data_IF_388809003083
#
_entry.id   IF_388809003083
#
_cell.length_a   1.000
_cell.length_b   1.000
_cell.length_c   1.000
_cell.angle_alpha   90.00
_cell.angle_beta   90.00
_cell.angle_gamma   90.00
#
_symmetry.space_group_name_H-M   'P 1'
#
loop_
_entity.id
_entity.type
_entity.pdbx_description
1 polymer ?
#
# COMPACT_ATOMS: atom_id res chain seq x y z
N UNK A 1 11.65 9.66 -26.55
CA UNK A 1 12.40 11.15 -25.70
C UNK A 1 10.85 12.01 -26.27
N UNK A 2 9.90 12.24 -25.56
CA UNK A 2 8.72 13.85 -25.58
C UNK A 2 9.29 14.56 -24.78
N UNK A 3 9.68 15.57 -25.40
CA UNK A 3 9.96 16.87 -24.62
C UNK A 3 9.37 17.57 -23.61
N UNK A 4 9.10 17.22 -22.74
CA UNK A 4 8.05 17.98 -21.29
C UNK A 4 7.95 19.37 -21.57
N UNK A 5 6.76 19.76 -21.90
CA UNK A 5 6.24 21.20 -22.26
C UNK A 5 6.17 21.75 -20.50
N UNK A 6 7.73 22.44 -20.09
CA UNK A 6 7.83 22.82 -19.02
C UNK A 6 7.03 24.36 -19.19
N UNK A 7 5.73 24.49 -18.14
CA UNK A 7 4.65 25.74 -18.35
C UNK A 7 5.36 26.56 -17.37
N UNK A 8 5.37 27.78 -17.66
CA UNK A 8 6.14 28.65 -16.35
C UNK A 8 5.13 28.63 -14.75
N UNK A 9 4.35 28.02 -14.94
CA UNK A 9 3.55 27.89 -13.81
C UNK A 9 3.87 26.92 -12.67
N UNK A 10 4.82 25.72 -13.60
CA UNK A 10 5.36 24.57 -12.71
C UNK A 10 6.80 24.83 -12.41
N UNK A 11 7.71 25.85 -13.04
CA UNK A 11 8.77 26.37 -12.43
C UNK A 11 8.29 26.99 -10.93
N UNK A 12 7.64 27.83 -11.20
CA UNK A 12 7.05 28.35 -9.76
C UNK A 12 6.84 28.05 -8.93
N UNK A 13 6.14 26.94 -9.10
CA UNK A 13 5.21 25.88 -7.68
C UNK A 13 6.92 25.22 -7.61
N UNK A 14 7.47 24.14 -8.59
CA UNK A 14 8.85 23.59 -7.98
C UNK A 14 9.64 24.42 -6.90
N UNK A 15 10.04 25.77 -7.25
CA UNK A 15 10.85 27.05 -6.49
C UNK A 15 9.78 27.02 -5.00
N UNK A 16 8.75 26.88 -5.16
CA UNK A 16 7.72 27.53 -3.99
C UNK A 16 8.12 25.96 -2.51
N UNK A 17 7.88 24.75 -3.31
CA UNK A 17 8.11 23.62 -2.30
C UNK A 17 9.50 23.41 -2.10
N UNK A 18 10.65 23.54 -3.27
CA UNK A 18 11.85 23.68 -2.93
C UNK A 18 12.13 24.47 -1.82
N UNK A 19 11.84 25.80 -1.80
CA UNK A 19 11.90 26.68 -0.72
C UNK A 19 11.21 26.09 0.71
N UNK A 20 10.03 25.65 0.71
CA UNK A 20 9.37 24.76 1.71
C UNK A 20 10.30 23.61 2.42
N UNK A 21 11.03 23.05 1.61
CA UNK A 21 11.47 21.71 1.74
C UNK A 21 12.78 21.89 2.33
N UNK A 22 13.75 23.14 1.97
CA UNK A 22 14.67 23.61 2.41
C UNK A 22 14.50 24.63 3.64
N UNK A 23 13.64 25.21 4.18
CA UNK A 23 12.86 25.24 5.47
C UNK A 23 13.03 24.58 5.99
N UNK A 24 12.25 23.57 6.00
CA UNK A 24 12.36 22.31 6.95
C UNK A 24 13.53 21.10 7.32
N UNK A 25 14.03 21.30 6.16
CA UNK A 25 15.66 20.50 6.48
C UNK A 25 16.52 21.30 7.74
N UNK A 26 16.53 22.71 7.14
CA UNK A 26 17.15 23.82 8.13
C UNK A 26 16.89 23.62 9.55
N UNK A 27 15.38 22.99 9.59
CA UNK A 27 14.79 22.44 11.08
C UNK A 27 15.30 21.04 11.56
N UNK A 28 15.71 20.90 10.65
CA UNK A 28 16.04 19.36 10.63
C UNK A 28 17.71 18.54 10.66
N UNK A 29 18.60 19.74 11.31
CA UNK A 29 19.79 20.09 11.24
C UNK A 29 20.48 18.53 11.65
N UNK A 30 19.64 18.67 13.28
CA UNK A 30 20.29 17.77 14.72
C UNK A 30 20.00 16.26 14.18
N UNK A 31 19.11 16.00 13.38
CA UNK A 31 18.62 14.71 12.98
C UNK A 31 19.52 14.39 11.64
N UNK A 32 19.88 15.76 11.08
CA UNK A 32 20.90 15.30 10.06
C UNK A 32 22.25 15.00 10.39
N UNK A 33 22.57 15.68 11.53
CA UNK A 33 24.05 15.17 11.93
C UNK A 33 23.79 13.83 12.81
N UNK A 34 22.95 13.54 13.80
CA UNK A 34 22.76 12.14 14.29
C UNK A 34 22.70 11.01 13.17
N UNK A 35 22.42 11.20 12.07
CA UNK A 35 22.23 9.93 10.79
C UNK A 35 23.81 10.17 10.40
N UNK A 36 24.15 11.17 9.37
CA UNK A 36 25.84 11.02 9.29
C UNK A 36 26.37 10.38 10.67
N UNK A 37 26.25 10.82 12.08
CA UNK A 37 27.10 10.31 12.59
C UNK A 37 27.06 8.41 12.81
N UNK A 38 25.68 8.05 12.67
CA UNK A 38 25.22 6.43 12.72
C UNK A 38 25.99 5.77 11.30
N UNK A 39 26.40 6.59 10.35
CA UNK A 39 27.22 5.65 9.11
C UNK A 39 28.64 6.37 9.23
N UNK A 40 29.46 7.16 9.81
CA UNK A 40 30.60 7.72 10.07
C UNK A 40 31.39 7.48 11.54
N UNK A 41 30.77 7.17 12.36
CA UNK A 41 30.97 7.34 13.68
C UNK A 41 31.60 8.40 13.98
N UNK A 42 31.44 9.64 13.07
CA UNK A 42 31.81 11.12 13.61
C UNK A 42 30.26 11.91 13.62
N UNK A 43 30.40 12.88 14.70
CA UNK A 43 29.30 14.07 14.62
C UNK A 43 30.18 14.82 13.88
N UNK A 44 29.53 15.60 13.03
CA UNK A 44 30.05 16.78 12.36
C UNK A 44 29.30 18.15 13.15
N UNK A 45 30.38 19.10 13.16
CA UNK A 45 30.06 19.85 14.21
C UNK A 45 28.68 20.89 13.13
N UNK A 46 28.77 21.12 11.91
CA UNK A 46 27.96 22.18 10.98
C UNK A 46 27.23 21.20 9.91
N UNK A 47 26.10 21.78 9.50
CA UNK A 47 25.62 21.19 8.15
C UNK A 47 25.04 22.29 7.32
N UNK A 48 25.75 22.11 6.18
CA UNK A 48 25.10 22.94 5.22
C UNK A 48 24.38 22.50 4.31
N UNK A 49 22.93 22.47 3.78
CA UNK A 49 21.87 22.54 2.86
C UNK A 49 22.63 22.69 1.11
N UNK A 50 23.43 22.00 0.74
CA UNK A 50 23.57 22.69 -0.73
C UNK A 50 22.67 22.27 -1.83
N UNK A 51 21.73 21.25 -1.73
CA UNK A 51 20.52 21.41 -2.94
C UNK A 51 19.06 20.01 -2.02
N UNK A 52 18.46 20.68 -2.41
CA UNK A 52 16.97 19.50 -2.52
C UNK A 52 16.56 19.27 -3.49
N UNK A 53 16.26 17.99 -4.02
CA UNK A 53 15.53 17.43 -4.80
C UNK A 53 14.14 16.91 -4.39
N UNK A 54 13.20 16.60 -5.31
CA UNK A 54 12.21 16.22 -4.66
C UNK A 54 11.77 15.09 -5.99
N UNK A 55 11.06 14.78 -5.45
CA UNK A 55 9.70 13.48 -7.03
C UNK A 55 8.65 13.18 -6.11
N UNK A 56 7.65 13.43 -7.07
CA UNK A 56 6.44 13.05 -6.17
C UNK A 56 5.86 11.49 -6.20
N UNK A 57 5.97 11.06 -5.14
CA UNK A 57 4.97 10.00 -5.29
C UNK A 57 3.43 9.43 -5.81
N UNK A 58 3.63 9.23 -6.35
CA UNK A 58 1.66 9.29 -7.22
C UNK A 58 1.16 8.59 -6.06
N UNK A 59 0.51 9.25 -5.33
CA UNK A 59 -0.75 8.76 -3.65
C UNK A 59 -1.86 9.80 -4.40
N UNK A 60 -3.15 9.26 -4.84
CA UNK A 60 -3.74 10.15 -5.16
C UNK A 60 -4.72 11.49 -4.16
N UNK A 61 -4.74 11.10 -3.34
CA UNK A 61 -5.34 12.25 -1.66
C UNK A 61 -4.33 12.92 -1.36
N UNK A 62 -2.63 12.47 -0.95
CA UNK A 62 -1.97 13.30 -0.25
C UNK A 62 -0.64 13.79 -1.17
N UNK A 63 -0.33 14.77 -0.53
CA UNK A 63 1.13 15.03 -1.83
C UNK A 63 2.57 14.49 -1.02
N UNK A 64 2.35 13.62 -1.64
CA UNK A 64 3.63 12.56 -1.35
C UNK A 64 5.12 12.51 -2.18
N UNK A 65 6.28 13.36 -1.12
CA UNK A 65 7.25 13.78 -1.98
C UNK A 65 8.40 13.18 -1.09
N UNK A 66 9.35 12.61 -2.52
CA UNK A 66 10.33 11.30 -1.93
C UNK A 66 11.34 13.08 -2.00
N UNK A 67 12.02 13.21 -0.65
CA UNK A 67 12.76 14.10 -0.79
C UNK A 67 14.61 13.86 -0.70
N UNK A 68 14.91 14.71 -1.36
CA UNK A 68 16.95 14.31 -0.66
C UNK A 68 17.13 15.49 -1.03
N UNK A 69 18.38 15.28 0.73
CA UNK A 69 19.43 16.46 0.45
C UNK A 69 20.20 15.90 0.93
N UNK A 70 21.38 16.72 -0.20
CA UNK A 70 22.38 16.93 -0.64
C UNK A 70 22.87 18.06 0.61
N UNK A 71 23.97 17.62 1.50
CA UNK A 71 24.59 17.95 2.91
C UNK A 71 26.27 17.95 2.71
N UNK A 72 26.73 19.38 3.10
CA UNK A 72 28.10 19.56 2.73
C UNK A 72 28.57 19.79 4.45
N UNK A 73 29.25 18.86 4.79
CA UNK A 73 30.08 18.92 6.29
C UNK A 73 31.48 19.29 6.34
N UNK A 74 32.10 19.23 8.14
CA UNK A 74 33.89 19.11 7.36
C UNK A 74 34.16 17.87 7.08
N UNK A 75 33.47 16.67 7.18
CA UNK A 75 33.82 15.54 6.90
C UNK A 75 33.38 14.91 5.71
N UNK A 76 32.66 15.82 4.59
CA UNK A 76 32.51 15.27 2.99
C UNK A 76 31.01 15.71 3.13
N UNK A 77 30.72 15.27 1.75
CA UNK A 77 29.39 15.28 1.30
C UNK A 77 28.74 14.28 1.38
N UNK A 78 27.21 14.34 2.25
CA UNK A 78 26.04 13.48 2.48
C UNK A 78 25.08 13.20 1.75
N UNK A 79 24.46 12.40 1.65
CA UNK A 79 22.68 12.08 1.04
C UNK A 79 21.81 12.03 1.85
N UNK A 80 21.08 12.18 2.36
CA UNK A 80 19.63 12.22 3.20
C UNK A 80 18.65 12.05 2.47
N UNK A 81 17.55 10.73 2.53
CA UNK A 81 16.23 10.93 1.58
C UNK A 81 15.37 11.11 3.03
N UNK A 82 14.26 11.47 2.50
CA UNK A 82 13.65 11.45 3.61
C UNK A 82 11.69 11.54 2.55
N UNK A 83 10.50 11.01 3.62
CA UNK A 83 9.39 11.09 2.98
C UNK A 83 8.62 12.39 3.43
N UNK A 84 7.96 13.38 2.84
CA UNK A 84 7.58 14.27 3.16
C UNK A 84 6.33 14.23 2.75
N UNK A 85 5.40 14.15 3.56
CA UNK A 85 4.11 13.86 2.81
C UNK A 85 2.91 15.60 3.60
N UNK A 86 2.28 16.05 3.03
CA UNK A 86 1.48 17.00 3.54
C UNK A 86 -0.24 16.62 2.67
N UNK A 87 -0.84 16.83 4.36
CA UNK A 87 -2.38 16.54 4.36
C UNK A 87 -3.17 17.02 3.86
N UNK A 88 -4.60 16.67 3.19
CA UNK A 88 -5.22 18.13 2.46
C UNK A 88 -5.98 19.07 3.84
N UNK A 89 -6.24 18.21 4.78
CA UNK A 89 -6.70 18.45 5.85
C UNK A 89 -6.55 18.35 7.75
N UNK A 90 -6.24 18.86 8.48
CA UNK A 90 -6.63 18.46 9.99
C UNK A 90 -6.69 16.86 10.42
N UNK A 91 -8.05 16.44 9.44
CA UNK A 91 -8.49 15.12 9.86
C UNK A 91 -7.88 14.09 9.43
N UNK A 92 -7.29 14.65 8.02
CA UNK A 92 -6.63 13.70 7.53
C UNK A 92 -5.26 13.26 8.14
N UNK A 93 -4.51 14.52 8.98
CA UNK A 93 -3.19 14.27 9.10
C UNK A 93 -3.53 13.93 10.90
N UNK A 94 -4.40 14.15 11.31
CA UNK A 94 -4.72 13.00 12.57
C UNK A 94 -5.09 11.86 12.43
N UNK A 95 -5.47 11.75 11.71
CA UNK A 95 -5.93 10.07 10.97
C UNK A 95 -4.77 9.45 10.80
N UNK A 96 -3.78 9.65 10.02
CA UNK A 96 -2.73 9.58 10.01
C UNK A 96 -1.71 9.01 10.61
N UNK A 97 -1.75 9.85 11.64
CA UNK A 97 -0.46 9.59 12.54
C UNK A 97 -0.83 8.59 13.79
N UNK A 98 -2.71 8.36 14.17
CA UNK A 98 -3.32 7.38 14.56
C UNK A 98 -3.06 6.35 13.97
N UNK A 99 -3.16 5.67 12.33
CA UNK A 99 -2.87 4.56 12.41
C UNK A 99 -1.61 4.26 11.99
N UNK A 100 -0.39 5.54 11.51
CA UNK A 100 1.01 4.96 12.15
C UNK A 100 0.93 4.08 13.52
N UNK A 101 0.51 4.74 14.52
CA UNK A 101 0.68 4.12 15.35
C UNK A 101 0.28 3.06 16.02
N UNK A 102 -1.17 2.42 15.28
CA UNK A 102 -1.72 1.35 15.58
C UNK A 102 -0.86 0.66 14.32
N UNK A 103 -0.33 0.50 13.00
CA UNK A 103 0.37 -0.17 12.38
C UNK A 103 1.97 -0.15 13.20
N UNK A 104 2.64 0.87 13.59
CA UNK A 104 4.10 0.28 14.12
C UNK A 104 3.78 -0.54 15.54
N UNK A 105 2.98 -0.26 16.10
CA UNK A 105 2.41 -1.32 17.25
C UNK A 105 2.37 -2.45 17.22
N UNK A 106 0.98 -2.85 16.04
CA UNK A 106 0.91 -4.13 15.36
C UNK A 106 2.41 -4.70 14.81
N UNK A 107 2.85 -4.27 14.22
CA UNK A 107 4.86 -4.60 13.98
C UNK A 107 5.30 -4.88 14.59
N UNK A 108 5.28 -4.01 16.15
CA UNK A 108 6.70 -3.95 17.36
C UNK A 108 7.41 -5.48 17.85
N UNK A 109 6.40 -6.77 17.33
CA UNK A 109 7.08 -7.75 17.89
C UNK A 109 7.65 -8.22 17.07
N UNK A 110 7.88 -8.14 15.47
CA UNK A 110 8.46 -8.46 14.55
C UNK A 110 9.55 -7.47 13.48
N UNK A 111 11.10 -7.70 13.95
CA UNK A 111 12.09 -6.44 13.63
C UNK A 111 12.32 -7.00 11.99
N UNK A 112 11.58 -7.51 11.51
CA UNK A 112 11.62 -7.41 9.99
C UNK A 112 10.64 -6.72 9.19
N UNK A 113 9.58 -6.83 9.84
CA UNK A 113 8.34 -5.72 9.29
C UNK A 113 8.57 -4.46 10.05
N UNK A 114 8.67 -3.58 9.16
CA UNK A 114 8.56 -2.08 10.02
C UNK A 114 8.10 -1.11 8.84
N UNK A 115 7.57 -0.07 10.03
CA UNK A 115 6.97 1.50 9.93
C UNK A 115 8.16 2.23 9.60
N UNK A 116 8.26 3.07 8.31
CA UNK A 116 9.44 4.27 8.21
C UNK A 116 9.32 4.94 9.35
N UNK A 117 9.99 5.37 10.17
CA UNK A 117 9.93 6.41 11.65
C UNK A 117 9.19 8.05 11.34
N UNK A 118 8.33 8.34 11.66
CA UNK A 118 8.02 9.54 11.79
C UNK A 118 9.27 10.13 12.59
N UNK A 119 10.04 11.19 11.54
CA UNK A 119 11.17 12.25 12.79
C UNK A 119 10.26 13.69 12.69
N UNK A 120 9.99 14.03 12.38
CA UNK A 120 8.76 14.76 12.30
C UNK A 120 7.46 14.76 12.11
N UNK A 121 6.46 15.92 12.87
CA UNK A 121 5.20 16.41 12.46
C UNK A 121 4.65 17.63 12.83
N UNK A 122 3.86 18.07 12.03
CA UNK A 122 3.61 19.55 12.57
C UNK A 122 1.91 19.67 12.28
N UNK A 123 1.26 19.93 13.29
CA UNK A 123 -0.37 19.89 12.85
C UNK A 123 -0.60 21.47 12.14
N UNK A 124 0.41 22.22 12.51
CA UNK A 124 0.16 23.80 11.98
C UNK A 124 0.10 23.72 10.57
N UNK A 125 1.29 22.62 9.75
CA UNK A 125 1.50 22.77 8.44
C UNK A 125 0.59 21.59 7.50
N UNK A 126 0.32 20.57 8.70
CA UNK A 126 -0.38 19.51 8.23
C UNK A 126 0.76 17.99 7.71
N UNK A 127 1.54 18.51 8.54
CA UNK A 127 2.74 17.99 7.47
C UNK A 127 3.44 16.84 8.37
N UNK A 128 3.75 15.47 7.81
CA UNK A 128 4.26 14.48 8.08
C UNK A 128 5.91 13.95 7.95
N UNK A 129 6.64 14.02 8.53
CA UNK A 129 8.25 13.32 7.59
C UNK A 129 8.16 12.31 8.13
N UNK A 130 8.56 11.45 7.19
CA UNK A 130 8.93 9.90 7.58
C UNK A 130 10.65 9.57 6.95
N UNK A 131 11.61 9.27 8.03
CA UNK A 131 12.91 8.34 7.31
C UNK A 131 12.12 7.71 6.26
N UNK A 132 13.47 8.09 5.16
CA UNK A 132 13.25 6.82 3.77
C UNK A 132 14.09 5.61 4.39
N UNK A 133 12.98 4.71 4.62
CA UNK A 133 13.71 3.36 4.92
C UNK A 133 14.65 3.13 3.53
N UNK A 134 16.09 3.23 4.15
CA UNK A 134 17.03 3.00 3.48
C UNK A 134 17.44 2.97 1.56
N UNK A 135 17.66 4.30 1.05
CA UNK A 135 18.56 4.50 0.10
C UNK A 135 17.44 4.12 -1.27
N UNK A 136 17.92 5.34 -2.54
CA UNK A 136 17.25 5.00 -3.40
C UNK A 136 18.09 3.83 -4.56
N UNK A 137 19.00 2.97 -3.74
CA UNK A 137 19.90 1.77 -4.67
C UNK A 137 19.74 0.75 -3.80
N UNK A 138 18.58 0.58 -3.00
CA UNK A 138 18.43 -0.95 -2.50
C UNK A 138 18.19 -1.87 -3.62
N UNK A 139 18.99 -2.89 -4.06
CA UNK A 139 18.94 -3.52 -5.05
C UNK A 139 17.41 -4.49 -4.32
N UNK A 140 16.69 -4.74 -5.23
CA UNK A 140 15.23 -5.60 -5.16
C UNK A 140 15.27 -6.89 -5.80
N UNK A 141 16.36 -7.63 -6.06
CA UNK A 141 16.46 -8.28 -6.34
C UNK A 141 16.01 -9.79 -5.32
N UNK A 142 15.08 -9.31 -5.08
CA UNK A 142 13.79 -10.41 -4.39
C UNK A 142 13.16 -11.45 -5.73
N UNK A 143 12.99 -13.03 -5.07
CA UNK A 143 12.07 -13.69 -6.29
C UNK A 143 11.25 -12.94 -5.42
N UNK A 144 10.20 -13.71 -7.25
CA UNK A 144 8.50 -13.32 -6.95
C UNK A 144 7.91 -14.31 -5.82
N UNK A 145 8.34 -15.04 -5.41
CA UNK A 145 8.04 -16.51 -4.78
C UNK A 145 8.29 -15.84 -3.00
N UNK A 146 9.73 -15.01 -2.93
CA UNK A 146 9.88 -14.80 -1.60
C UNK A 146 9.00 -13.38 -1.02
N UNK A 147 8.43 -12.60 -2.34
CA UNK A 147 8.27 -11.23 -2.03
C UNK A 147 6.77 -11.53 -1.63
N UNK A 148 5.99 -13.13 -2.19
CA UNK A 148 4.58 -13.54 -1.74
C UNK A 148 4.95 -13.83 -0.65
N UNK A 149 5.74 -14.52 -0.02
CA UNK A 149 5.73 -14.83 1.87
C UNK A 149 5.81 -13.49 2.52
N UNK A 150 6.78 -12.47 2.16
CA UNK A 150 6.92 -11.44 2.73
C UNK A 150 5.78 -10.91 2.52
N UNK A 151 5.39 -10.52 1.66
CA UNK A 151 3.33 -10.08 1.88
C UNK A 151 2.76 -10.54 2.44
N UNK A 152 2.33 -11.70 2.37
CA UNK A 152 1.82 -12.14 3.08
C UNK A 152 1.72 -12.49 4.82
N UNK A 153 3.27 -12.83 5.24
CA UNK A 153 3.71 -12.32 6.17
C UNK A 153 3.07 -11.27 6.96
N UNK A 154 3.69 -10.24 6.03
CA UNK A 154 3.39 -8.68 6.57
C UNK A 154 1.97 -8.47 6.73
N UNK A 155 1.31 -8.74 6.39
CA UNK A 155 -0.38 -8.71 6.33
C UNK A 155 -1.04 -9.09 7.34
N UNK A 156 -0.76 -10.16 7.38
CA UNK A 156 -0.83 -11.39 8.61
C UNK A 156 -0.72 -10.91 10.23
N UNK A 157 0.69 -10.23 10.31
CA UNK A 157 0.36 -9.53 11.17
C UNK A 157 0.09 -8.18 11.20
N UNK A 158 -0.24 -7.44 10.24
CA UNK A 158 -1.32 -6.10 10.24
C UNK A 158 -2.52 -6.80 10.69
N UNK A 159 -2.92 -7.88 9.91
CA UNK A 159 -4.24 -7.78 10.70
C UNK A 159 -4.44 -8.67 12.19
N UNK A 160 -3.37 -9.07 12.53
CA UNK A 160 -3.15 -9.48 14.04
C UNK A 160 -4.32 -10.78 13.93
N UNK A 161 -4.91 -10.94 15.75
CA UNK A 161 -5.28 -12.01 16.44
C UNK A 161 -6.60 -12.23 16.06
N UNK A 162 -7.42 -10.97 15.76
CA UNK A 162 -8.95 -10.96 16.25
C UNK A 162 -9.58 -12.02 14.97
N UNK A 163 -10.76 -12.72 15.50
CA UNK A 163 -11.88 -13.07 14.73
C UNK A 163 -13.06 -12.63 14.93
N UNK A 164 -13.92 -11.72 14.16
CA UNK A 164 -15.24 -10.94 14.64
C UNK A 164 -16.39 -10.85 13.76
N UNK A 165 -17.38 -11.27 13.61
CA UNK A 165 -17.93 -10.31 12.07
C UNK A 165 -17.68 -9.21 11.31
N UNK A 166 -18.15 -9.39 10.23
CA UNK A 166 -17.60 -8.21 9.38
C UNK A 166 -18.64 -7.78 9.46
N UNK A 167 -18.53 -5.97 9.38
CA UNK A 167 -19.63 -4.95 9.31
C UNK A 167 -19.80 -5.18 7.45
N UNK A 168 -20.91 -5.14 7.48
CA UNK A 168 -21.06 -5.50 5.52
C UNK A 168 -21.35 -3.83 5.36
N UNK A 169 -21.73 -3.08 6.09
CA UNK A 169 -22.83 -2.12 5.38
C UNK A 169 -22.21 -0.91 4.77
N UNK A 170 -20.57 -0.83 5.20
CA UNK A 170 -20.18 0.07 4.30
C UNK A 170 -19.14 -0.28 3.31
N UNK A 171 -19.49 -2.25 3.02
CA UNK A 171 -19.28 -2.70 1.55
C UNK A 171 -20.36 -2.60 0.68
N UNK A 172 -21.37 -2.63 1.40
CA UNK A 172 -22.72 -2.40 0.77
C UNK A 172 -22.78 -0.66 0.44
N UNK A 173 -22.57 -0.09 1.31
CA UNK A 173 -23.11 1.01 0.78
C UNK A 173 -22.01 1.93 -0.16
N UNK A 174 -21.01 1.85 -0.10
CA UNK A 174 -19.90 1.81 -1.48
C UNK A 174 -20.17 1.46 -2.79
N UNK A 175 -20.48 -0.52 -2.82
CA UNK A 175 -20.62 -0.98 -4.29
C UNK A 175 -21.77 -0.57 -4.58
N UNK A 176 -23.45 -0.07 -4.16
CA UNK A 176 -24.11 0.39 -4.82
C UNK A 176 -23.82 1.65 -4.94
N UNK A 177 -23.48 2.75 -4.04
CA UNK A 177 -22.54 3.87 -4.88
C UNK A 177 -22.00 3.86 -6.04
N UNK A 178 -21.00 2.99 -6.30
CA UNK A 178 -20.42 2.65 -7.45
C UNK A 178 -21.19 2.28 -8.88
N UNK A 179 -21.77 1.18 -8.23
CA UNK A 179 -22.71 0.95 -9.77
C UNK A 179 -23.13 1.85 -9.84
N UNK A 180 -24.28 2.47 -9.09
CA UNK A 180 -25.06 3.79 -9.63
C UNK A 180 -24.31 4.49 -9.98
N UNK A 181 -23.33 4.81 -10.37
CA UNK A 181 -22.16 5.68 -11.17
C UNK A 181 -22.06 5.58 -12.89
N UNK A 182 -22.61 4.11 -12.94
CA UNK A 182 -22.44 3.83 -14.07
C UNK A 182 -23.61 4.34 -15.19
N UNK A 183 -24.74 4.65 -14.29
CA UNK A 183 -25.75 5.18 -15.70
C UNK A 183 -26.59 4.64 -15.99
N UNK A 184 -27.00 2.92 -15.71
CA UNK A 184 -27.18 2.53 -16.92
C UNK A 184 -28.00 1.12 -15.97
N UNK A 185 -29.34 1.10 -16.11
CA UNK A 185 -30.08 0.48 -14.85
C UNK A 185 -30.19 -0.75 -15.74
N UNK A 186 -29.89 -1.45 -16.73
CA UNK A 186 -29.80 -3.02 -16.82
C UNK A 186 -28.74 -3.36 -16.49
N UNK A 187 -27.43 -2.70 -16.36
CA UNK A 187 -26.25 -3.02 -16.28
C UNK A 187 -26.05 -3.46 -14.79
N UNK A 188 -26.42 -2.06 -13.93
CA UNK A 188 -26.54 -2.14 -12.43
C UNK A 188 -27.43 -3.35 -11.93
N UNK A 189 -28.53 -3.57 -12.59
CA UNK A 189 -29.08 -4.72 -11.90
C UNK A 189 -28.67 -5.93 -12.44
N UNK A 190 -27.75 -6.15 -13.09
CA UNK A 190 -27.06 -6.94 -13.45
C UNK A 190 -26.16 -7.38 -12.58
N UNK A 191 -25.60 -6.29 -12.24
CA UNK A 191 -24.42 -6.55 -11.55
C UNK A 191 -24.62 -6.34 -10.08
N UNK A 192 -25.74 -5.78 -9.60
CA UNK A 192 -26.17 -5.97 -7.97
C UNK A 192 -26.66 -7.82 -7.68
N UNK A 193 -27.08 -8.49 -8.52
CA UNK A 193 -27.32 -9.75 -8.31
C UNK A 193 -26.26 -10.82 -8.22
N UNK A 194 -25.19 -10.41 -9.25
CA UNK A 194 -24.03 -10.78 -9.00
C UNK A 194 -23.30 -10.69 -7.00
N UNK A 195 -23.44 -9.57 -7.28
CA UNK A 195 -22.75 -9.67 -5.88
C UNK A 195 -23.62 -9.87 -4.33
N UNK A 196 -25.08 -10.12 -4.72
CA UNK A 196 -25.64 -10.63 -3.60
C UNK A 196 -25.11 -11.94 -2.99
N UNK A 197 -24.77 -13.04 -3.52
CA UNK A 197 -23.74 -13.96 -3.32
C UNK A 197 -22.59 -13.75 -2.18
N UNK A 198 -21.79 -12.95 -2.64
CA UNK A 198 -20.65 -12.36 -2.38
C UNK A 198 -20.64 -11.86 -0.84
N UNK A 199 -22.57 -10.85 -0.88
CA UNK A 199 -22.17 -10.45 0.28
C UNK A 199 -23.29 -11.24 1.78
N UNK A 200 -23.82 -12.16 1.62
CA UNK A 200 -24.42 -13.12 1.71
C UNK A 200 -23.03 -13.91 2.57
N UNK A 201 -21.94 -14.02 2.11
CA UNK A 201 -20.69 -14.78 2.54
C UNK A 201 -19.82 -13.99 3.56
N UNK A 202 -19.66 -12.80 3.53
CA UNK A 202 -19.42 -11.36 3.84
C UNK A 202 -20.53 -11.43 5.45
N UNK A 203 -21.81 -11.65 5.33
CA UNK A 203 -22.07 -11.54 6.21
C UNK A 203 -22.11 -12.75 7.81
N UNK A 204 -22.07 -13.67 7.39
CA UNK A 204 -21.60 -15.08 8.22
C UNK A 204 -20.02 -15.60 8.15
N UNK A 205 -19.53 -14.98 7.62
CA UNK A 205 -17.76 -14.60 7.90
C UNK A 205 -17.42 -13.94 9.46
N UNK A 206 -16.13 -14.74 9.70
CA UNK A 206 -15.81 -13.99 10.99
C UNK A 206 -13.90 -13.23 10.88
N UNK A 207 -13.80 -13.14 9.60
CA UNK A 207 -12.95 -12.66 9.22
C UNK A 207 -12.34 -10.88 9.21
N UNK A 208 -13.07 -10.45 10.17
CA UNK A 208 -13.13 -8.88 10.95
C UNK A 208 -12.10 -8.82 10.82
N UNK A 209 -10.73 -7.69 11.20
CA UNK A 209 -9.90 -7.23 11.10
C UNK A 209 -9.79 -6.37 11.00
N UNK A 210 -8.19 -5.53 11.69
CA UNK A 210 -7.79 -4.87 11.35
C UNK A 210 -6.95 -4.41 9.85
N UNK A 211 -7.33 -3.49 8.68
CA UNK A 211 -6.74 -3.77 7.80
C UNK A 211 -5.62 -2.87 7.53
N UNK A 212 -4.84 -2.53 6.61
CA UNK A 212 -4.37 -1.78 5.79
C UNK A 212 -5.34 -0.60 4.72
N UNK A 213 -6.24 -1.25 4.49
CA UNK A 213 -7.06 -0.84 3.49
C UNK A 213 -6.03 -0.15 1.97
N UNK A 214 -5.03 -0.23 1.56
CA UNK A 214 -4.47 -0.25 0.20
C UNK A 214 -3.56 -0.77 0.32
N UNK A 215 -3.17 -2.41 0.64
CA UNK A 215 -2.00 -2.82 0.65
C UNK A 215 -2.27 -3.21 -0.95
N UNK A 216 -1.15 -2.85 -1.81
CA UNK A 216 -0.38 -3.37 -2.56
C UNK A 216 1.45 -3.35 -3.25
N UNK A 217 1.43 -4.15 -3.98
CA UNK A 217 3.38 -3.92 -3.94
C UNK A 217 3.60 -3.16 -3.75
N UNK A 218 2.94 -1.86 -4.35
CA UNK A 218 4.33 -0.44 -4.53
C UNK A 218 4.63 0.12 -2.99
N UNK A 219 2.80 0.21 -2.34
CA UNK A 219 3.44 0.31 -0.70
C UNK A 219 4.22 -0.46 0.05
N UNK A 220 4.86 -1.57 -0.43
CA UNK A 220 6.03 -2.44 0.25
C UNK A 220 6.87 -2.24 -0.48
N UNK A 221 8.50 -1.70 0.46
CA UNK A 221 9.94 -1.61 0.45
C UNK A 221 10.54 -3.14 0.85
N UNK A 222 10.75 -4.06 -0.01
CA UNK A 222 11.64 -5.17 0.33
C UNK A 222 13.23 -5.01 0.33
N UNK A 223 14.14 -4.94 1.32
CA UNK A 223 15.27 -4.63 1.18
C UNK A 223 16.09 -6.22 1.63
N UNK A 224 17.20 -6.38 0.76
CA UNK A 224 18.22 -7.57 1.47
C UNK A 224 19.25 -7.05 1.63
N UNK A 225 19.52 -7.64 3.03
CA UNK A 225 21.12 -7.12 3.29
C UNK A 225 22.34 -8.09 2.02
N UNK A 226 22.56 -6.76 1.49
CA UNK A 226 23.99 -7.24 0.61
C UNK A 226 25.07 -8.30 0.85
N UNK A 227 25.66 -8.07 2.27
CA UNK A 227 26.36 -9.51 2.73
C UNK A 227 26.04 -10.34 3.08
N UNK A 228 24.71 -10.87 2.65
CA UNK A 228 24.33 -11.96 2.52
C UNK A 228 24.43 -13.07 1.09
N UNK A 229 24.45 -14.12 1.64
CA UNK A 229 24.31 -15.07 0.34
C UNK A 229 23.19 -15.69 0.07
N UNK A 230 22.81 -15.31 -1.60
CA UNK A 230 21.47 -15.71 -1.56
C UNK A 230 20.82 -16.98 -1.48
N UNK A 231 21.48 -18.26 -1.15
CA UNK A 231 21.43 -19.60 -1.89
C UNK A 231 19.94 -19.91 -0.52
N UNK A 232 19.52 -19.07 0.43
CA UNK A 232 18.97 -19.89 1.50
C UNK A 232 18.07 -18.57 2.15
N UNK A 233 17.52 -17.90 1.92
CA UNK A 233 16.41 -17.14 2.08
C UNK A 233 15.37 -17.92 3.08
N UNK A 234 15.33 -18.76 4.25
CA UNK A 234 13.94 -18.94 4.95
C UNK A 234 13.23 -18.52 5.63
N UNK A 235 12.36 -18.91 6.21
CA UNK A 235 11.00 -17.60 6.59
C UNK A 235 11.44 -17.11 8.46
N UNK A 236 13.10 -17.72 8.51
CA UNK A 236 13.02 -17.46 10.08
C UNK A 236 14.34 -15.75 10.06
N UNK A 237 14.57 -15.77 8.67
CA UNK A 237 16.15 -14.40 8.48
C UNK A 237 15.39 -13.15 8.38
N UNK A 238 14.69 -12.63 9.84
CA UNK A 238 14.76 -11.56 10.00
C UNK A 238 16.18 -10.47 9.54
N UNK A 239 17.35 -10.97 10.21
CA UNK A 239 18.34 -10.69 9.23
C UNK A 239 18.87 -10.42 8.01
N UNK A 240 18.06 -11.00 7.09
CA UNK A 240 18.69 -10.70 5.91
C UNK A 240 17.66 -9.81 4.87
N UNK A 241 16.43 -9.65 5.44
CA UNK A 241 15.67 -9.10 5.03
C UNK A 241 14.54 -8.18 5.87
N UNK A 242 14.78 -6.55 5.13
CA UNK A 242 13.33 -6.02 5.82
C UNK A 242 12.65 -5.53 4.83
N UNK A 243 11.21 -5.85 5.25
CA UNK A 243 10.31 -4.98 4.89
C UNK A 243 9.66 -3.44 5.10
N UNK A 244 9.49 -2.73 4.08
CA UNK A 244 8.79 -1.76 5.04
C UNK A 244 7.73 -1.24 4.27
N UNK A 245 6.51 -0.96 5.15
CA UNK A 245 5.18 -0.86 4.97
C UNK A 245 4.77 0.82 4.95
N UNK A 246 4.40 1.31 4.12
CA UNK A 246 4.15 2.96 3.86
C UNK A 246 2.54 2.82 3.46
N UNK A 247 1.82 4.22 3.74
CA UNK A 247 0.83 4.45 3.24
C UNK A 247 -0.19 4.54 4.19
N UNK A 248 -0.22 4.64 5.87
CA UNK A 248 -0.88 4.14 6.65
C UNK A 248 -2.20 5.17 6.96
N UNK A 249 -2.69 5.82 5.86
CA UNK A 249 -4.28 7.11 5.90
C UNK A 249 -5.11 5.70 5.63
N UNK A 250 -5.00 4.45 5.53
CA UNK A 250 -6.02 3.91 4.70
C UNK A 250 -6.52 2.83 6.22
N UNK A 251 -5.70 2.94 6.78
CA UNK A 251 -5.82 1.91 8.04
C UNK A 251 -7.03 2.20 9.15
N UNK A 252 -8.07 0.78 8.53
CA UNK A 252 -9.64 0.44 9.32
C UNK A 252 -9.65 -0.24 9.97
N UNK A 253 -10.02 -0.43 11.12
CA UNK A 253 -10.88 -1.27 12.21
C UNK A 253 -11.71 -1.94 11.37
N UNK A 254 -12.25 -3.48 11.92
CA UNK A 254 -13.43 -3.60 11.82
C UNK A 254 -13.96 -4.23 10.15
N UNK A 255 -13.00 -4.79 9.26
CA UNK A 255 -12.89 -4.88 7.92
C UNK A 255 -12.38 -5.69 7.62
N UNK A 256 -12.73 -6.68 6.40
CA UNK A 256 -12.66 -7.87 5.67
C UNK A 256 -11.35 -8.03 5.74
N UNK A 257 -11.26 -9.14 6.24
CA UNK A 257 -9.06 -9.05 6.11
C UNK A 257 -9.13 -9.23 4.34
N UNK A 258 -9.86 -10.14 3.72
CA UNK A 258 -10.04 -10.28 2.10
C UNK A 258 -9.78 -9.07 1.46
N UNK A 259 -10.00 -7.74 1.90
CA UNK A 259 -10.20 -6.70 1.40
C UNK A 259 -8.29 -6.34 0.83
N UNK A 260 -7.88 -6.71 1.50
CA UNK A 260 -6.35 -6.57 1.65
C UNK A 260 -5.48 -7.15 0.47
N UNK A 261 -5.92 -8.81 0.91
CA UNK A 261 -5.57 -9.57 -0.40
C UNK A 261 -5.84 -9.37 -1.55
N UNK A 262 -7.61 -8.90 -2.00
CA UNK A 262 -7.90 -8.49 -3.02
C UNK A 262 -7.32 -7.50 -3.77
N UNK A 263 -6.92 -6.42 -2.92
CA UNK A 263 -5.88 -4.99 -3.33
C UNK A 263 -4.73 -5.33 -3.48
N UNK A 264 -3.82 -6.35 -3.18
CA UNK A 264 -2.46 -6.92 -3.38
C UNK A 264 -2.74 -7.24 -4.72
N UNK A 265 -3.52 -8.69 -5.02
CA UNK A 265 -3.76 -8.80 -6.28
C UNK A 265 -4.67 -8.63 -7.71
N UNK A 266 -5.39 -7.23 -7.19
CA UNK A 266 -6.19 -6.68 -8.11
C UNK A 266 -5.27 -6.75 -9.55
N UNK A 267 -4.43 -5.71 -9.69
CA UNK A 267 -3.33 -5.33 -10.68
C UNK A 267 -3.08 -6.54 -11.85
N UNK A 268 -2.75 -7.96 -11.11
CA UNK A 268 -2.45 -9.21 -10.97
C UNK A 268 -3.68 -10.04 -12.10
N UNK A 269 -4.88 -10.43 -11.39
CA UNK A 269 -5.86 -10.39 -11.76
C UNK A 269 -6.50 -9.66 -13.24
N UNK A 270 -6.34 -8.63 -12.83
CA UNK A 270 -6.40 -7.79 -14.21
C UNK A 270 -5.54 -7.95 -15.30
N UNK A 271 -4.53 -8.13 -14.92
CA UNK A 271 -3.18 -8.37 -16.12
C UNK A 271 -3.59 -9.47 -16.69
N UNK A 272 -3.28 -11.01 -16.02
CA UNK A 272 -3.64 -11.86 -16.21
C UNK A 272 -4.85 -12.30 -17.52
N UNK A 273 -6.16 -11.98 -17.03
CA UNK A 273 -7.21 -11.83 -17.77
C UNK A 273 -7.13 -11.13 -18.65
N UNK A 274 -6.65 -10.13 -19.10
CA UNK A 274 -6.40 -9.15 -19.87
C UNK A 274 -6.02 -10.29 -20.66
N UNK A 275 -4.65 -10.68 -20.70
CA UNK A 275 -4.19 -11.89 -21.79
C UNK A 275 -4.34 -12.94 -22.06
N UNK A 276 -4.98 -13.21 -21.28
CA UNK A 276 -5.21 -14.86 -21.23
C UNK A 276 -6.55 -15.21 -21.09
N UNK A 277 -7.13 -14.66 -20.64
CA UNK A 277 -8.58 -14.73 -20.31
C UNK A 277 -8.96 -15.74 -19.04
N UNK A 278 -8.16 -15.93 -18.00
CA UNK A 278 -7.92 -16.79 -17.39
C UNK A 278 -7.53 -16.90 -16.05
N UNK A 279 -7.48 -17.37 -15.37
CA UNK A 279 -7.51 -17.15 -13.47
C UNK A 279 -6.23 -17.89 -13.24
N UNK A 280 -5.86 -18.97 -13.84
CA UNK A 280 -5.11 -20.25 -12.80
C UNK A 280 -3.76 -19.68 -12.68
N UNK A 281 -2.91 -19.45 -13.02
CA UNK A 281 -1.38 -18.64 -12.64
C UNK A 281 -1.67 -17.53 -11.19
N UNK A 282 -2.94 -17.13 -10.91
CA UNK A 282 -2.81 -15.79 -10.07
C UNK A 282 -3.75 -16.60 -8.60
N UNK A 283 -4.66 -17.80 -8.99
CA UNK A 283 -5.00 -17.98 -8.41
C UNK A 283 -4.22 -19.00 -7.57
N UNK A 284 -2.99 -19.54 -8.06
CA UNK A 284 -1.59 -20.10 -7.37
C UNK A 284 -1.15 -19.62 -6.48
N UNK A 285 -0.71 -18.11 -7.25
CA UNK A 285 -0.01 -17.41 -6.42
C UNK A 285 -1.03 -16.87 -5.14
N UNK A 286 -2.04 -16.50 -5.38
CA UNK A 286 -3.02 -16.49 -4.53
C UNK A 286 -3.20 -17.58 -3.27
N UNK A 287 -3.32 -18.82 -3.47
CA UNK A 287 -3.19 -19.90 -2.93
C UNK A 287 -1.53 -20.09 -1.88
N UNK A 288 -0.50 -19.62 -2.57
CA UNK A 288 1.07 -19.66 -2.02
C UNK A 288 0.71 -18.55 -0.86
N UNK A 289 -0.18 -17.71 -1.03
CA UNK A 289 0.41 -16.30 -0.42
C UNK A 289 -0.66 -16.75 1.14
N UNK A 290 -1.95 -17.23 0.86
CA UNK A 290 -2.91 -17.68 1.64
C UNK A 290 -1.89 -18.59 2.58
N UNK A 291 -1.58 -19.65 2.06
CA UNK A 291 -1.03 -20.43 2.79
C UNK A 291 0.59 -20.15 3.92
N UNK A 292 1.77 -19.07 3.33
CA UNK A 292 1.95 -18.64 4.36
C UNK A 292 1.38 -17.19 5.30
N UNK A 293 0.40 -16.63 4.38
CA UNK A 293 -0.69 -16.06 5.71
C UNK A 293 -1.07 -17.00 7.13
N UNK A 294 -2.22 -17.72 6.54
CA UNK A 294 -2.06 -19.36 8.07
C UNK A 294 -1.04 -19.38 8.76
N UNK A 295 0.26 -19.22 7.87
CA UNK A 295 1.18 -19.84 8.65
C UNK A 295 1.89 -19.36 9.91
N UNK A 296 1.78 -17.58 9.19
CA UNK A 296 1.85 -16.28 10.00
C UNK A 296 0.93 -16.12 11.35
N UNK A 297 -0.46 -16.15 11.05
CA UNK A 297 -1.47 -16.34 11.84
C UNK A 297 -1.17 -17.63 12.82
N UNK A 298 -1.26 -18.62 12.99
CA UNK A 298 -0.55 -19.58 13.49
C UNK A 298 0.78 -18.94 14.68
N UNK A 299 2.12 -18.62 13.66
CA UNK A 299 2.65 -18.28 14.80
C UNK A 299 2.52 -17.05 15.47
N UNK A 300 1.50 -16.19 15.50
CA UNK A 300 1.23 -15.13 15.93
C UNK A 300 0.04 -15.70 16.96
N UNK A 301 -0.31 -16.91 17.07
CA UNK A 301 -1.30 -17.52 18.11
C UNK A 301 -2.32 -17.11 17.86
N UNK A 302 -3.06 -17.09 16.56
CA UNK A 302 -4.06 -17.33 16.17
C UNK A 302 -4.61 -19.02 16.05
N UNK A 303 -5.62 -19.58 16.59
CA UNK A 303 -6.42 -20.81 16.35
C UNK A 303 -6.83 -20.98 15.32
N UNK A 304 -7.59 -20.46 14.35
CA UNK A 304 -8.26 -20.16 13.20
C UNK A 304 -7.61 -19.81 12.33
N UNK A 305 -7.49 -20.50 11.05
CA UNK A 305 -6.85 -20.64 9.57
C UNK A 305 -7.99 -19.40 9.27
N UNK A 306 -7.25 -18.75 8.10
CA UNK A 306 -8.23 -18.26 7.35
C UNK A 306 -9.87 -18.67 6.30
N UNK A 307 -9.65 -20.51 6.45
CA UNK A 307 -10.56 -20.88 5.57
C UNK A 307 -11.62 -20.98 6.62
N UNK A 308 -11.03 -21.38 8.11
CA UNK A 308 -12.02 -21.25 9.49
C UNK A 308 -12.90 -20.27 9.53
N UNK A 309 -12.16 -19.28 8.92
CA UNK A 309 -12.95 -17.67 9.22
C UNK A 309 -13.90 -17.42 8.16
N UNK A 310 -13.49 -18.13 7.12
CA UNK A 310 -14.55 -17.79 5.74
C UNK A 310 -15.41 -19.40 5.36
N UNK A 311 -15.86 -19.93 6.14
CA UNK A 311 -16.72 -21.72 6.04
C UNK A 311 -17.19 -21.50 4.35
N UNK A 312 -17.98 -20.81 4.00
CA UNK A 312 -18.42 -20.60 2.36
C UNK A 312 -17.47 -20.27 1.12
N UNK A 313 -16.03 -20.44 1.69
CA UNK A 313 -15.43 -19.56 0.92
C UNK A 313 -14.68 -17.94 0.77
N UNK A 314 -13.86 -17.86 0.70
CA UNK A 314 -13.01 -16.45 0.53
C UNK A 314 -14.18 -15.64 -0.24
N UNK A 315 -13.66 -14.06 0.22
CA UNK A 315 -14.63 -12.89 -0.11
C UNK A 315 -13.68 -11.90 -0.88
N UNK A 316 -12.28 -12.64 -1.62
CA UNK A 316 -11.13 -11.92 -2.21
C UNK A 316 -11.80 -11.74 -3.70
N UNK A 317 -12.71 -12.30 -4.63
CA UNK A 317 -13.37 -12.21 -5.58
C UNK A 317 -14.12 -10.89 -5.86
N UNK A 318 -14.93 -10.98 -4.56
CA UNK A 318 -15.36 -9.67 -4.49
C UNK A 318 -14.83 -8.17 -3.87
N UNK A 319 -14.00 -8.86 -3.35
CA UNK A 319 -12.68 -6.98 -3.16
C UNK A 319 -12.37 -7.00 -4.58
N UNK A 320 -11.56 -7.60 -5.12
CA UNK A 320 -10.90 -7.99 -6.87
C UNK A 320 -12.21 -7.04 -7.72
N UNK A 321 -13.13 -7.70 -7.62
CA UNK A 321 -14.16 -6.48 -8.44
C UNK A 321 -14.89 -6.01 -8.10
N UNK A 322 -14.48 -5.42 -6.68
CA UNK A 322 -14.71 -3.79 -6.09
C UNK A 322 -13.87 -3.02 -6.63
N UNK A 323 -12.68 -3.60 -6.70
CA UNK A 323 -11.25 -2.36 -7.46
C UNK A 323 -11.47 -2.18 -9.37
N UNK A 324 -11.68 -3.19 -9.54
CA UNK A 324 -12.11 -3.34 -11.17
C UNK A 324 -13.20 -1.96 -11.32
N UNK A 325 -14.47 -2.14 -10.29
CA UNK A 325 -15.36 -1.35 -10.37
C UNK A 325 -14.63 0.61 -10.37
N UNK A 326 -14.24 0.36 -9.56
CA UNK A 326 -13.11 1.76 -9.34
C UNK A 326 -12.97 2.52 -10.49
N UNK A 327 -11.62 0.99 -11.00
CA UNK A 327 -11.27 1.56 -12.59
C UNK A 327 -12.26 1.73 -13.53
N UNK A 328 -13.58 1.25 -13.99
CA UNK A 328 -14.49 1.53 -14.42
C UNK A 328 -14.80 2.73 -14.16
N UNK A 329 -15.29 3.37 -13.23
CA UNK A 329 -15.72 4.33 -12.69
C UNK A 329 -14.93 6.05 -12.89
N UNK A 330 -13.46 5.44 -12.65
CA UNK A 330 -12.59 6.30 -12.71
C UNK A 330 -12.39 6.34 -15.01
N UNK A 331 -12.26 5.48 -15.38
CA UNK A 331 -12.40 5.80 -16.57
C UNK A 331 -13.48 6.33 -17.36
N UNK A 332 -14.77 6.55 -16.68
CA UNK A 332 -15.92 6.83 -17.10
C UNK A 332 -16.03 8.43 -16.49
N UNK A 333 -15.63 8.55 -15.60
CA UNK A 333 -15.95 10.17 -14.74
C UNK A 333 -14.56 10.87 -14.72
N UNK A 334 -13.45 10.25 -15.01
CA UNK A 334 -12.04 11.08 -14.95
C UNK A 334 -11.13 11.68 -16.42
N UNK A 335 -11.29 10.05 -17.23
CA UNK A 335 -11.04 9.82 -18.52
C UNK A 335 -12.11 10.34 -19.71
N UNK A 336 -13.67 9.85 -18.81
CA UNK A 336 -14.73 10.79 -20.08
C UNK A 336 -14.71 9.31 -21.12
N UNK A 337 -14.29 8.18 -20.95
CA UNK A 337 -14.46 6.93 -21.80
C UNK A 337 -16.11 6.72 -21.66
N UNK A 338 -16.35 6.48 -23.15
CA UNK A 338 -17.67 5.57 -22.98
C UNK A 338 -17.88 4.80 -22.68
N UNK A 339 -18.72 3.92 -21.78
CA UNK A 339 -19.21 2.77 -21.42
C UNK A 339 -18.98 1.50 -22.41
N UNK A 340 -19.08 1.64 -23.67
CA UNK A 340 -18.92 0.76 -25.12
C UNK A 340 -17.36 0.90 -25.47
N UNK A 341 -16.65 1.66 -24.79
CA UNK A 341 -15.55 1.81 -24.97
C UNK A 341 -14.95 0.25 -25.03
N UNK A 342 -13.45 -0.03 -25.47
CA UNK A 342 -12.61 -1.84 -25.42
C UNK A 342 -12.48 -1.68 -23.86
N UNK A 343 -11.56 -0.67 -23.21
CA UNK A 343 -10.93 -0.66 -21.85
C UNK A 343 -12.10 -0.84 -21.06
N UNK A 344 -13.82 -0.51 -20.53
CA UNK A 344 -14.39 -0.47 -20.05
C UNK A 344 -15.03 -2.01 -20.17
N UNK A 345 -15.80 -1.98 -21.42
CA UNK A 345 -16.22 -3.59 -21.79
C UNK A 345 -15.35 -4.67 -21.37
N UNK A 346 -13.66 -4.61 -21.23
CA UNK A 346 -13.02 -5.78 -21.28
C UNK A 346 -12.69 -5.78 -19.88
N UNK A 347 -12.84 -4.55 -18.88
CA UNK A 347 -13.24 -4.65 -17.46
C UNK A 347 -14.54 -4.94 -17.08
N UNK A 348 -15.44 -4.91 -17.47
CA UNK A 348 -16.87 -4.79 -17.19
C UNK A 348 -16.62 -6.39 -17.41
N UNK A 349 -16.17 -7.10 -18.62
CA UNK A 349 -16.33 -9.03 -18.78
C UNK A 349 -15.78 -9.50 -17.53
N UNK A 350 -14.56 -9.26 -17.27
CA UNK A 350 -13.31 -9.18 -15.86
C UNK A 350 -14.64 -9.93 -14.71
N UNK A 351 -15.39 -8.33 -14.66
CA UNK A 351 -15.90 -8.23 -13.22
C UNK A 351 -16.94 -9.20 -13.02
N UNK A 352 -17.55 -9.47 -14.67
CA UNK A 352 -18.57 -10.82 -13.98
C UNK A 352 -18.27 -11.53 -14.28
N UNK A 353 -17.20 -12.04 -14.68
CA UNK A 353 -16.36 -13.39 -14.65
C UNK A 353 -16.05 -13.79 -13.15
N UNK A 354 -15.20 -12.71 -12.34
CA UNK A 354 -15.22 -12.64 -11.15
C UNK A 354 -16.66 -13.36 -10.17
N UNK A 355 -17.00 -12.26 -10.19
CA UNK A 355 -18.27 -12.64 -9.70
C UNK A 355 -19.26 -13.62 -9.52
N UNK A 356 -19.56 -14.16 -10.67
CA UNK A 356 -19.91 -15.71 -11.49
C UNK A 356 -19.33 -16.85 -11.50
N UNK A 357 -18.10 -16.64 -11.68
CA UNK A 357 -17.11 -17.74 -11.31
C UNK A 357 -16.42 -18.06 -10.05
N UNK A 358 -16.62 -17.34 -9.23
CA UNK A 358 -15.94 -16.83 -8.27
C UNK A 358 -14.50 -17.66 -7.74
N UNK A 359 -13.36 -17.57 -8.89
CA UNK A 359 -12.44 -18.56 -8.91
C UNK A 359 -11.80 -18.37 -7.61
N UNK A 360 -11.41 -17.28 -6.76
CA UNK A 360 -10.96 -17.47 -5.64
C UNK A 360 -11.79 -17.92 -4.41
N UNK A 361 -12.57 -18.45 -4.66
CA UNK A 361 -13.90 -18.21 -3.25
C UNK A 361 -12.93 -19.88 -2.53
#
# INVERSE_FOLDING_TARGET
MQKVNNSPNNEKNFEKLRRILTIIGESLKEYFKQSIEKETNITPNEISIIDVTSQDFHSSRSKTHFVTYNLETEIGKHVVSLIVKFSKDEEAYIKEISNYEILSSSLKSYPCVLVPPIIYKSAKNKCIIYEAGLGVDAKSNISEDDSLKFAARTLALIHGVGSKEIDIEPYKTVILFLISLLNNESLEQELINLLVPSLAILKISKGSAVIHGDFHKSNLKMVVDSSSDHSSLTTQNCEKVKVYVFNSEFIEANRDRCEDIGAYFALDVLTEYKNNKSFISIKNKIMKFIYEYDKTLKEIGVEQDLQSMYPDGYTIDFHVATYILYDIIDAIKNEKLSIDSSKIQTNLELLRALLRERPFA
#
